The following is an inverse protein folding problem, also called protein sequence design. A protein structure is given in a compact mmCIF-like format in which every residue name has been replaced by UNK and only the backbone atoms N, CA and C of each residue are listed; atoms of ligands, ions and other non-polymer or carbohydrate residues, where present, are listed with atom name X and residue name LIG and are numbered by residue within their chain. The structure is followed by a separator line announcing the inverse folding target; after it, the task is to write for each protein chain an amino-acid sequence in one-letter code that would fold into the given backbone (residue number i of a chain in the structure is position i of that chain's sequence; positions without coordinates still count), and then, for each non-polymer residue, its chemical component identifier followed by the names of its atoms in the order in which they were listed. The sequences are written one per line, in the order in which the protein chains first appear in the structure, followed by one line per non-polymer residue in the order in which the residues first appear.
data_IF_816812955973
#
_entry.id   IF_816812955973
#
_cell.length_a   1.000
_cell.length_b   1.000
_cell.length_c   1.000
_cell.angle_alpha   90.00
_cell.angle_beta   90.00
_cell.angle_gamma   90.00
#
_symmetry.space_group_name_H-M   'P 1'
#
loop_
_entity.id
_entity.type
_entity.pdbx_description
1 polymer ?
#
# COMPACT_ATOMS: atom_id res chain seq x y z
N UNK A 1 -30.09 -15.13 -26.59
CA UNK A 1 -30.13 -16.14 -26.01
C UNK A 1 -28.28 -15.81 -25.82
N UNK A 2 -28.03 -15.29 -24.33
CA UNK A 2 -26.88 -15.44 -23.84
C UNK A 2 -26.37 -16.96 -23.62
N UNK A 3 -25.29 -17.91 -23.85
CA UNK A 3 -24.71 -18.55 -23.54
C UNK A 3 -24.10 -18.15 -22.20
N UNK A 4 -24.79 -19.41 -21.28
CA UNK A 4 -23.94 -18.77 -19.78
C UNK A 4 -22.44 -19.99 -20.06
N UNK A 5 -21.37 -19.17 -20.20
CA UNK A 5 -20.26 -20.11 -20.16
C UNK A 5 -20.14 -20.98 -18.97
N UNK A 6 -20.62 -22.30 -18.90
CA UNK A 6 -20.22 -23.03 -17.70
C UNK A 6 -18.42 -23.40 -17.70
N UNK A 7 -18.18 -23.42 -16.65
CA UNK A 7 -16.44 -23.81 -16.40
C UNK A 7 -16.94 -25.01 -15.01
N UNK A 8 -16.06 -26.12 -15.29
CA UNK A 8 -15.26 -27.41 -14.61
C UNK A 8 -15.22 -26.40 -13.18
N UNK A 9 -15.38 -26.73 -12.15
CA UNK A 9 -15.21 -26.45 -10.57
C UNK A 9 -13.96 -26.95 -10.31
N UNK A 10 -12.69 -26.37 -10.02
CA UNK A 10 -11.86 -26.98 -9.31
C UNK A 10 -11.71 -26.18 -7.98
N UNK A 11 -12.56 -25.28 -7.24
CA UNK A 11 -12.73 -25.20 -5.93
C UNK A 11 -14.18 -25.44 -5.40
N UNK A 12 -14.29 -25.94 -4.37
CA UNK A 12 -15.37 -26.37 -3.60
C UNK A 12 -16.24 -25.24 -3.39
N UNK A 13 -15.64 -24.55 -2.68
CA UNK A 13 -16.51 -23.16 -1.95
C UNK A 13 -15.61 -22.19 -1.68
N UNK A 14 -15.89 -20.83 -2.38
CA UNK A 14 -15.11 -19.89 -3.01
C UNK A 14 -16.25 -18.52 -2.45
N UNK A 15 -15.52 -17.23 -1.99
CA UNK A 15 -15.53 -15.88 -2.25
C UNK A 15 -14.94 -14.97 -3.07
N UNK A 16 -15.48 -14.60 -3.85
CA UNK A 16 -14.82 -13.40 -4.49
C UNK A 16 -15.45 -11.65 -3.65
N UNK A 17 -13.81 -11.13 -3.29
CA UNK A 17 -14.07 -9.65 -2.82
C UNK A 17 -13.58 -8.79 -3.96
N UNK A 18 -14.41 -8.10 -3.39
CA UNK A 18 -14.80 -6.50 -4.42
C UNK A 18 -14.28 -5.55 -3.51
N UNK A 19 -12.89 -5.26 -3.45
CA UNK A 19 -12.62 -4.38 -1.46
C UNK A 19 -12.52 -2.96 -2.48
N UNK A 20 -13.04 -1.93 -1.80
CA UNK A 20 -12.95 -0.35 -1.81
C UNK A 20 -12.81 0.13 -0.42
N UNK A 21 -12.56 1.46 -0.67
CA UNK A 21 -11.87 2.48 0.19
C UNK A 21 -13.29 2.32 1.18
N UNK A 22 -14.62 2.41 1.42
CA UNK A 22 -15.86 2.17 2.54
C UNK A 22 -16.23 0.88 1.79
N UNK A 23 -16.41 0.39 1.51
CA UNK A 23 -16.65 -1.20 1.35
C UNK A 23 -16.31 -2.50 0.89
N UNK A 24 -16.73 -3.45 1.19
CA UNK A 24 -16.26 -4.52 0.75
C UNK A 24 -17.58 -5.69 0.36
N UNK A 25 -17.45 -5.25 -0.75
CA UNK A 25 -18.63 -6.47 -1.69
C UNK A 25 -18.03 -7.76 -2.11
N UNK A 26 -18.94 -8.77 -1.01
CA UNK A 26 -18.37 -10.14 -1.17
C UNK A 26 -19.45 -11.30 -1.69
N UNK A 27 -19.00 -11.93 -2.68
CA UNK A 27 -19.71 -12.96 -3.11
C UNK A 27 -19.75 -13.93 -2.75
N UNK A 28 -19.97 -14.79 -2.40
CA UNK A 28 -19.94 -16.50 -1.96
C UNK A 28 -20.55 -17.64 -3.48
N UNK A 29 -20.60 -18.59 -3.21
CA UNK A 29 -20.49 -19.48 -4.28
C UNK A 29 -19.85 -20.80 -3.85
N UNK A 30 -20.67 -21.80 -4.51
CA UNK A 30 -19.59 -23.01 -4.49
C UNK A 30 -20.95 -24.81 -4.30
N UNK A 31 -19.95 -25.60 -4.18
CA UNK A 31 -20.62 -26.90 -3.50
C UNK A 31 -21.97 -27.05 -2.63
N UNK A 32 -23.15 -27.08 -2.53
CA UNK A 32 -24.08 -27.03 -1.76
C UNK A 32 -24.53 -25.18 -0.95
N UNK A 33 -23.91 -24.80 -1.79
CA UNK A 33 -24.17 -23.54 -1.27
C UNK A 33 -24.96 -22.82 -3.00
N UNK A 34 -26.12 -21.99 -2.25
CA UNK A 34 -26.79 -20.71 -2.96
C UNK A 34 -25.88 -19.33 -3.07
N UNK A 35 -25.30 -19.03 -4.29
CA UNK A 35 -24.77 -17.69 -4.48
C UNK A 35 -25.89 -16.65 -4.12
N UNK A 36 -24.90 -15.82 -2.76
CA UNK A 36 -25.23 -15.10 -2.10
C UNK A 36 -24.04 -13.94 -1.88
N UNK A 37 -24.68 -12.52 -2.37
CA UNK A 37 -23.77 -11.40 -2.36
C UNK A 37 -24.38 -10.30 -1.14
N UNK A 38 -23.25 -10.42 -0.11
CA UNK A 38 -23.43 -9.29 0.83
C UNK A 38 -22.18 -7.81 0.73
N UNK A 39 -22.87 -6.75 1.01
CA UNK A 39 -21.88 -5.54 1.69
C UNK A 39 -21.00 -5.78 3.03
N UNK A 40 -20.20 -5.15 3.23
CA UNK A 40 -19.59 -4.72 4.69
C UNK A 40 -19.21 -3.47 4.13
N UNK A 41 -19.04 -3.18 5.72
CA UNK A 41 -18.26 -2.03 6.06
C UNK A 41 -16.73 -2.29 5.75
N UNK A 42 -15.90 -1.46 5.79
CA UNK A 42 -14.03 -1.76 5.99
C UNK A 42 -13.36 -1.38 7.41
N UNK A 43 -14.78 -0.84 8.62
CA UNK A 43 -13.68 -0.94 9.88
C UNK A 43 -14.09 -2.07 10.48
N UNK A 44 -13.00 -2.59 11.44
CA UNK A 44 -12.70 -3.66 12.21
C UNK A 44 -13.58 -4.52 12.27
N UNK A 45 -14.89 -3.89 13.32
CA UNK A 45 -16.04 -4.75 13.36
C UNK A 45 -16.60 -5.43 12.17
N UNK A 46 -16.95 -4.50 11.00
CA UNK A 46 -17.51 -5.03 9.50
C UNK A 46 -16.72 -6.42 9.31
N UNK A 47 -15.54 -6.30 8.97
CA UNK A 47 -14.26 -6.98 8.74
C UNK A 47 -14.33 -8.32 9.47
N UNK A 48 -14.89 -8.05 11.09
CA UNK A 48 -14.99 -9.32 11.76
C UNK A 48 -16.35 -10.06 11.14
N UNK A 49 -17.36 -9.60 11.02
CA UNK A 49 -18.71 -10.13 10.68
C UNK A 49 -18.23 -10.64 9.08
N UNK A 50 -17.56 -10.02 8.02
CA UNK A 50 -17.15 -10.98 6.78
C UNK A 50 -16.23 -11.59 7.13
N UNK A 51 -15.46 -12.02 8.20
CA UNK A 51 -14.80 -13.09 8.49
C UNK A 51 -15.75 -14.18 8.65
N UNK A 52 -16.63 -13.85 9.81
CA UNK A 52 -17.07 -14.79 10.77
C UNK A 52 -18.36 -15.47 9.64
N UNK A 53 -19.18 -14.43 8.82
CA UNK A 53 -19.99 -14.68 7.54
C UNK A 53 -19.11 -15.98 6.87
N UNK A 54 -17.74 -15.75 6.46
CA UNK A 54 -17.40 -17.08 5.46
C UNK A 54 -16.68 -18.42 6.08
N UNK A 55 -16.59 -17.98 7.61
CA UNK A 55 -16.25 -19.07 7.93
C UNK A 55 -17.58 -19.54 8.70
N UNK A 56 -18.88 -19.41 8.86
CA UNK A 56 -20.29 -20.10 8.75
C UNK A 56 -20.85 -20.63 7.55
N UNK A 57 -19.85 -20.37 6.10
CA UNK A 57 -20.57 -20.67 5.26
C UNK A 57 -19.36 -21.72 4.49
N UNK A 58 -18.40 -22.01 5.40
CA UNK A 58 -17.29 -23.02 4.97
C UNK A 58 -16.81 -22.42 4.02
N UNK A 59 -16.23 -21.51 3.84
CA UNK A 59 -15.46 -20.93 2.64
C UNK A 59 -13.94 -21.22 2.90
N UNK A 60 -13.25 -21.86 1.73
CA UNK A 60 -12.26 -22.37 1.45
C UNK A 60 -11.17 -21.40 0.83
N UNK A 61 -11.53 -20.82 0.16
CA UNK A 61 -10.57 -20.06 -0.28
C UNK A 61 -11.87 -18.61 -1.02
N UNK A 62 -10.85 -17.86 -0.86
CA UNK A 62 -11.26 -16.09 -1.33
C UNK A 62 -10.23 -15.58 -2.23
N UNK A 63 -10.66 -14.65 -2.98
CA UNK A 63 -10.18 -14.41 -4.00
C UNK A 63 -10.38 -12.71 -3.93
N UNK A 64 -9.67 -11.72 -4.16
CA UNK A 64 -9.33 -10.37 -4.25
C UNK A 64 -8.63 -9.55 -4.60
N UNK A 65 -9.02 -8.60 -5.59
CA UNK A 65 -7.78 -7.77 -6.23
C UNK A 65 -6.84 -7.05 -5.19
N UNK A 66 -5.84 -6.97 -5.61
CA UNK A 66 -4.18 -6.06 -5.31
C UNK A 66 -4.56 -4.47 -5.37
N UNK A 67 -6.08 -3.92 -5.68
CA UNK A 67 -6.47 -2.60 -5.56
C UNK A 67 -5.74 -1.81 -4.55
N UNK A 68 -4.58 -0.69 -4.67
CA UNK A 68 -4.17 -0.19 -3.77
C UNK A 68 -3.60 -0.67 -2.42
N UNK A 69 -3.69 0.14 -1.08
CA UNK A 69 -3.32 -0.33 0.21
C UNK A 69 -4.99 -1.31 0.63
N UNK A 70 -5.83 -1.37 0.25
CA UNK A 70 -7.55 -1.75 0.76
C UNK A 70 -7.43 -3.28 1.23
N UNK A 71 -6.99 -3.37 0.38
CA UNK A 71 -7.13 -5.69 0.57
C UNK A 71 -6.28 -5.45 2.08
N UNK A 72 -5.30 -4.85 2.36
CA UNK A 72 -4.37 -5.04 3.34
C UNK A 72 -5.11 -5.70 4.71
N UNK A 73 -6.56 -4.70 5.09
CA UNK A 73 -7.08 -5.02 6.43
C UNK A 73 -7.63 -5.79 6.41
N UNK A 74 -8.56 -6.38 4.78
CA UNK A 74 -8.77 -7.85 4.45
C UNK A 74 -8.21 -9.15 4.99
N UNK A 75 -7.24 -8.85 3.83
CA UNK A 75 -6.35 -10.24 4.22
C UNK A 75 -5.65 -10.21 5.79
N UNK A 76 -5.38 -9.19 6.67
CA UNK A 76 -4.81 -9.53 7.70
C UNK A 76 -5.97 -10.32 9.08
N UNK A 77 -7.56 -10.11 8.56
CA UNK A 77 -8.35 -10.87 9.29
C UNK A 77 -8.51 -11.93 8.53
N UNK A 78 -8.50 -12.40 7.53
CA UNK A 78 -8.39 -14.08 6.95
C UNK A 78 -7.61 -14.69 7.58
N UNK A 79 -6.39 -14.02 7.08
CA UNK A 79 -5.29 -15.04 7.17
C UNK A 79 -4.83 -15.76 8.54
N UNK A 80 -5.34 -15.78 9.63
CA UNK A 80 -5.54 -16.11 10.78
C UNK A 80 -6.48 -17.36 10.66
N UNK A 81 -7.64 -17.18 9.52
CA UNK A 81 -9.06 -18.16 9.67
C UNK A 81 -8.38 -19.82 9.36
N UNK A 82 -7.47 -19.87 8.50
CA UNK A 82 -6.98 -20.93 7.58
C UNK A 82 -7.58 -21.10 6.18
N UNK A 83 -8.58 -19.94 5.53
CA UNK A 83 -8.63 -19.62 4.86
C UNK A 83 -7.75 -18.96 3.56
N UNK A 84 -7.69 -20.08 2.62
CA UNK A 84 -6.88 -19.33 1.66
C UNK A 84 -7.20 -18.44 0.57
N UNK A 85 -6.30 -17.38 0.81
CA UNK A 85 -6.69 -15.67 0.39
C UNK A 85 -5.48 -15.74 -0.73
N UNK A 86 -6.47 -15.57 -2.17
CA UNK A 86 -5.63 -15.50 -3.19
C UNK A 86 -5.72 -13.34 -3.36
N UNK A 87 -4.68 -12.96 -3.12
CA UNK A 87 -4.88 -11.73 -3.86
C UNK A 87 -4.41 -11.85 -5.39
N UNK A 88 -5.21 -11.57 -6.42
CA UNK A 88 -4.68 -11.60 -7.79
C UNK A 88 -4.86 -10.01 -8.42
N UNK A 89 -3.80 -10.29 -9.39
CA UNK A 89 -3.66 -8.93 -10.10
C UNK A 89 -5.07 -8.83 -11.19
N UNK A 90 -5.37 -7.67 -10.93
CA UNK A 90 -6.04 -6.68 -11.96
C UNK A 90 -6.35 -6.99 -13.07
N UNK A 91 -5.09 -6.70 -13.85
CA UNK A 91 -4.21 -6.88 -15.41
C UNK A 91 -5.06 -8.09 -15.82
N UNK A 92 -5.03 -9.37 -14.77
CA UNK A 92 -5.08 -10.92 -15.12
C UNK A 92 -6.56 -10.88 -15.58
N UNK A 93 -7.10 -10.62 -14.43
CA UNK A 93 -8.27 -10.78 -14.04
C UNK A 93 -9.37 -10.06 -15.28
N UNK A 94 -9.29 -8.91 -15.81
CA UNK A 94 -9.38 -8.09 -17.24
C UNK A 94 -9.22 -9.19 -18.23
N UNK A 95 -8.19 -9.80 -18.36
CA UNK A 95 -7.45 -10.22 -19.68
C UNK A 95 -8.55 -11.64 -19.66
N UNK A 96 -9.01 -12.61 -18.58
CA UNK A 96 -10.00 -13.50 -18.90
C UNK A 96 -10.96 -13.04 -19.98
N UNK A 97 -11.41 -13.76 -21.17
CA UNK A 97 -12.49 -13.66 -21.97
C UNK A 97 -13.65 -13.91 -21.52
N UNK A 98 -14.69 -13.08 -21.00
CA UNK A 98 -15.88 -13.29 -20.76
C UNK A 98 -17.17 -12.24 -20.50
N UNK A 99 -16.30 -10.73 -19.95
CA UNK A 99 -17.25 -10.02 -19.89
C UNK A 99 -16.86 -8.57 -19.82
N UNK A 100 -17.56 -7.66 -20.62
CA UNK A 100 -16.97 -6.12 -20.25
C UNK A 100 -18.28 -5.29 -19.71
N UNK A 101 -18.70 -5.37 -18.35
CA UNK A 101 -20.00 -4.60 -17.72
C UNK A 101 -19.50 -4.71 -16.48
N UNK A 102 -19.44 -3.56 -16.19
CA UNK A 102 -18.80 -2.81 -14.79
C UNK A 102 -19.50 -3.09 -13.24
N UNK A 103 -20.60 -4.07 -13.00
CA UNK A 103 -21.40 -3.99 -12.39
C UNK A 103 -21.13 -5.61 -11.07
N UNK A 104 -20.38 -6.24 -11.63
CA UNK A 104 -20.35 -7.35 -10.86
C UNK A 104 -18.93 -8.08 -10.37
N UNK A 105 -18.30 -6.92 -10.26
CA UNK A 105 -16.44 -7.89 -9.69
C UNK A 105 -15.87 -8.72 -8.89
N UNK A 106 -17.33 -8.63 -7.81
CA UNK A 106 -17.01 -10.13 -6.78
C UNK A 106 -17.80 -10.99 -7.08
N UNK A 107 -18.68 -10.77 -8.20
CA UNK A 107 -19.63 -12.13 -8.61
C UNK A 107 -18.47 -13.18 -9.82
N UNK A 108 -17.46 -12.00 -10.45
CA UNK A 108 -16.67 -12.37 -11.88
C UNK A 108 -15.21 -13.14 -10.38
N UNK A 109 -15.10 -12.38 -9.89
CA UNK A 109 -13.66 -12.99 -8.95
C UNK A 109 -14.04 -14.56 -8.71
N UNK A 110 -15.37 -14.41 -7.91
CA UNK A 110 -16.31 -15.94 -7.47
C UNK A 110 -16.10 -16.87 -8.17
N UNK A 111 -16.69 -16.93 -9.79
CA UNK A 111 -16.28 -17.24 -10.79
C UNK A 111 -15.24 -18.03 -11.27
N UNK A 112 -14.06 -16.84 -11.43
CA UNK A 112 -13.05 -17.27 -11.80
C UNK A 112 -11.98 -17.69 -10.70
N UNK A 113 -12.13 -17.72 -9.83
CA UNK A 113 -11.83 -18.33 -8.46
C UNK A 113 -12.06 -19.56 -8.30
N UNK A 114 -13.53 -19.97 -8.54
CA UNK A 114 -14.47 -21.36 -8.68
C UNK A 114 -13.58 -22.34 -9.53
N UNK A 115 -13.35 -21.61 -11.07
CA UNK A 115 -13.06 -21.94 -12.27
C UNK A 115 -11.26 -22.49 -11.72
N UNK A 116 -10.85 -22.21 -11.17
CA UNK A 116 -9.50 -22.17 -10.85
C UNK A 116 -8.14 -21.66 -11.94
N UNK A 117 -9.35 -19.69 -12.44
CA UNK A 117 -8.80 -19.55 -13.78
C UNK A 117 -7.50 -18.23 -13.19
N UNK A 118 -8.20 -18.01 -11.69
CA UNK A 118 -7.07 -17.26 -11.30
C UNK A 118 -5.57 -17.67 -11.12
N UNK A 119 -4.56 -16.51 -10.93
CA UNK A 119 -3.44 -16.64 -10.56
C UNK A 119 -3.12 -15.66 -9.52
N UNK A 120 -2.24 -16.40 -7.99
CA UNK A 120 -2.48 -15.50 -7.02
C UNK A 120 -0.98 -14.89 -6.90
N UNK A 121 -0.66 -13.56 -6.58
CA UNK A 121 0.23 -13.22 -5.97
C UNK A 121 0.67 -13.91 -4.99
N UNK A 122 2.10 -13.75 -4.70
CA UNK A 122 3.24 -13.96 -3.52
C UNK A 122 2.75 -13.27 -2.70
N UNK A 123 1.67 -13.71 -1.41
CA UNK A 123 2.20 -12.51 0.24
C UNK A 123 3.37 -13.27 0.90
N UNK A 124 4.28 -12.66 1.00
CA UNK A 124 5.25 -12.74 2.27
C UNK A 124 4.62 -13.19 3.75
N UNK A 125 5.55 -13.88 4.01
CA UNK A 125 4.86 -13.94 5.41
C UNK A 125 4.87 -12.14 6.35
N UNK A 126 4.16 -12.67 7.26
CA UNK A 126 3.70 -11.25 7.88
C UNK A 126 5.13 -10.49 8.49
N UNK A 127 6.15 -11.37 9.13
CA UNK A 127 7.30 -11.25 9.42
C UNK A 127 8.02 -9.74 8.37
N UNK A 128 8.25 -10.87 7.61
CA UNK A 128 8.59 -10.03 6.07
C UNK A 128 7.93 -8.82 5.13
N UNK A 129 6.83 -8.77 5.53
CA UNK A 129 5.71 -7.59 5.08
C UNK A 129 6.05 -6.42 6.23
N UNK A 130 5.99 -6.58 7.59
CA UNK A 130 6.37 -5.79 8.94
C UNK A 130 7.97 -5.18 8.36
N UNK A 131 8.70 -6.04 8.06
CA UNK A 131 10.05 -5.39 7.56
C UNK A 131 10.52 -4.94 6.59
N UNK A 132 9.72 -5.32 5.57
CA UNK A 132 9.69 -4.67 4.42
C UNK A 132 9.27 -2.82 4.24
N UNK A 133 7.79 -2.74 5.09
CA UNK A 133 7.04 -1.43 5.22
C UNK A 133 7.98 -0.63 6.30
N UNK A 134 9.16 -1.26 7.09
CA UNK A 134 9.80 -0.66 8.20
C UNK A 134 11.06 -0.01 7.01
N UNK A 135 11.66 -0.97 6.59
CA UNK A 135 12.36 -0.67 5.42
C UNK A 135 12.35 0.60 4.15
N UNK A 136 11.36 0.97 3.71
CA UNK A 136 11.08 1.15 2.81
C UNK A 136 10.13 2.86 3.43
N UNK A 137 10.14 2.91 4.66
CA UNK A 137 9.26 4.04 5.62
C UNK A 137 10.71 4.73 5.53
N UNK A 138 12.17 3.94 6.16
CA UNK A 138 13.20 4.65 6.65
C UNK A 138 14.00 4.53 4.99
N UNK A 139 14.15 4.36 3.94
CA UNK A 139 14.18 4.74 3.17
C UNK A 139 13.57 6.29 2.42
N UNK A 140 12.09 6.35 2.38
CA UNK A 140 11.37 7.49 2.44
C UNK A 140 11.96 8.68 3.44
N UNK A 141 12.23 8.45 4.31
CA UNK A 141 12.41 9.32 5.20
C UNK A 141 13.94 9.87 4.89
N UNK A 142 15.08 9.30 4.94
CA UNK A 142 16.38 9.41 3.95
C UNK A 142 16.39 10.20 3.48
N UNK A 143 15.21 9.99 2.40
CA UNK A 143 14.90 10.88 1.03
C UNK A 143 14.45 12.11 0.99
N UNK A 144 13.07 11.93 2.08
CA UNK A 144 12.78 13.70 2.71
C UNK A 144 13.65 14.72 3.47
N UNK A 145 14.63 13.94 4.01
CA UNK A 145 15.83 14.89 4.58
C UNK A 145 16.48 15.10 3.20
N UNK A 146 17.21 14.30 2.54
CA UNK A 146 17.98 14.99 1.50
C UNK A 146 16.73 15.45 0.72
N UNK A 147 16.02 15.67 0.51
CA UNK A 147 14.64 17.02 -0.49
C UNK A 147 14.71 18.16 0.31
N UNK A 148 14.64 17.98 1.75
CA UNK A 148 14.45 19.15 2.69
C UNK A 148 15.79 19.54 2.24
N UNK A 149 17.04 19.60 2.66
CA UNK A 149 18.59 19.84 2.74
C UNK A 149 18.75 20.98 1.37
N UNK A 150 17.90 20.15 0.39
CA UNK A 150 18.20 20.44 -1.19
C UNK A 150 17.46 21.49 -1.46
N UNK A 151 16.31 22.00 -0.89
CA UNK A 151 15.66 23.19 -0.29
C UNK A 151 15.78 24.14 0.18
N UNK A 152 17.04 23.66 1.82
CA UNK A 152 17.48 24.75 2.20
C UNK A 152 18.49 25.70 1.16
N UNK A 153 19.39 24.73 0.71
CA UNK A 153 20.09 25.50 -0.13
C UNK A 153 20.07 26.57 -1.14
N UNK A 154 18.72 25.49 -1.91
CA UNK A 154 18.04 26.32 -3.01
C UNK A 154 17.76 27.93 -2.45
N UNK A 155 16.56 28.09 -1.36
CA UNK A 155 17.02 29.25 -0.65
C UNK A 155 18.02 30.00 -0.20
N UNK A 156 19.18 29.51 0.56
CA UNK A 156 20.63 30.28 0.29
C UNK A 156 20.98 30.48 -0.98
N UNK A 157 20.64 29.90 -2.00
CA UNK A 157 21.53 30.22 -3.09
C UNK A 157 20.86 31.51 -4.06
N UNK A 158 19.10 31.56 -3.82
CA UNK A 158 17.89 32.55 -4.27
C UNK A 158 18.41 34.08 -3.30
N UNK A 159 18.93 33.84 -1.87
CA UNK A 159 19.36 34.70 -1.41
C UNK A 159 21.09 35.23 -1.86
N UNK A 160 21.52 34.79 -2.87
CA UNK A 160 22.94 34.62 -2.73
C UNK A 160 23.86 34.17 -2.02
N UNK A 161 23.33 33.46 -0.94
CA UNK A 161 24.31 33.04 -0.19
C UNK A 161 24.91 31.99 -0.41
N UNK A 162 26.15 31.41 -0.80
CA UNK A 162 26.93 30.38 -1.89
C UNK A 162 27.43 29.36 -0.36
N UNK A 163 26.30 29.13 0.56
CA UNK A 163 26.98 27.91 2.00
C UNK A 163 27.34 26.78 1.30
N UNK A 164 27.26 26.06 0.11
CA UNK A 164 27.69 25.27 -0.10
C UNK A 164 28.38 25.03 -1.20
N UNK A 165 29.20 26.34 -1.62
CA UNK A 165 30.57 26.44 -1.93
C UNK A 165 31.41 26.89 -0.86
N UNK A 166 31.17 27.18 0.54
CA UNK A 166 32.41 27.24 1.19
C UNK A 166 32.04 26.36 2.21
N UNK A 167 31.25 25.70 2.37
CA UNK A 167 31.20 24.38 3.23
C UNK A 167 30.90 23.05 2.69
N UNK A 168 31.48 21.82 3.13
CA UNK A 168 31.50 20.53 2.33
C UNK A 168 30.64 20.12 2.61
N UNK A 169 30.14 20.45 4.39
CA UNK A 169 28.63 19.46 5.24
C UNK A 169 28.13 20.70 5.14
N UNK A 170 26.99 21.16 4.55
CA UNK A 170 25.87 21.93 4.31
C UNK A 170 24.76 21.62 5.51
N UNK A 171 24.87 20.68 6.27
CA UNK A 171 23.95 20.03 7.33
C UNK A 171 24.72 19.87 8.66
N UNK A 172 25.61 20.24 8.58
CA UNK A 172 26.74 19.84 10.00
C UNK A 172 26.59 21.43 10.42
N UNK A 173 27.20 20.86 12.14
CA UNK A 173 26.91 21.61 13.13
C UNK A 173 26.69 23.34 12.85
N UNK A 174 28.42 23.69 12.12
CA UNK A 174 28.58 24.66 11.51
C UNK A 174 27.29 26.03 10.57
N UNK A 175 27.14 24.77 9.36
CA UNK A 175 26.28 24.94 8.69
C UNK A 175 24.48 25.28 9.52
N UNK A 176 24.41 24.87 10.33
CA UNK A 176 22.94 25.07 11.16
C UNK A 176 23.57 26.12 11.85
N UNK A 177 24.42 26.79 12.65
CA UNK A 177 24.60 27.58 13.50
C UNK A 177 24.42 29.11 12.73
N UNK A 178 24.93 28.90 10.96
CA UNK A 178 25.07 30.10 9.91
C UNK A 178 23.51 30.46 9.86
N UNK A 179 22.95 29.71 9.44
CA UNK A 179 21.50 29.23 8.54
C UNK A 179 20.69 30.00 10.09
N UNK A 180 20.65 29.49 11.25
CA UNK A 180 19.91 30.08 12.32
C UNK A 180 19.99 31.23 12.80
N UNK A 181 21.08 31.45 12.48
CA UNK A 181 21.73 33.67 12.79
C UNK A 181 20.97 34.17 11.31
N UNK A 182 21.03 33.72 10.40
CA UNK A 182 20.44 34.53 9.18
C UNK A 182 18.78 34.83 9.71
N UNK A 183 18.26 33.43 9.91
CA UNK A 183 16.81 33.03 10.31
C UNK A 183 16.62 34.26 11.09
N UNK A 184 17.30 34.34 12.16
CA UNK A 184 17.02 36.21 12.86
C UNK A 184 17.40 37.31 12.47
N UNK A 185 17.49 37.17 11.39
CA UNK A 185 17.72 38.71 10.64
C UNK A 185 19.21 39.54 11.05
N UNK A 186 19.70 38.57 11.61
CA UNK A 186 21.19 39.03 11.99
C UNK A 186 22.36 38.73 10.50
N UNK A 187 22.99 39.36 11.00
CA UNK A 187 24.58 39.63 9.70
C UNK A 187 25.56 38.26 9.85
N UNK A 188 25.70 37.69 9.56
CA UNK A 188 26.66 36.69 9.48
C UNK A 188 28.43 37.34 9.33
N UNK A 189 29.15 37.54 10.79
CA UNK A 189 30.43 38.40 10.87
C UNK A 189 31.51 37.48 10.19
N UNK A 190 32.77 38.08 10.14
CA UNK A 190 33.76 37.25 10.16
C UNK A 190 34.14 36.33 11.58
N UNK A 191 33.95 37.08 12.65
CA UNK A 191 33.77 36.45 14.06
C UNK A 191 33.07 35.49 14.22
N UNK A 192 31.81 35.69 13.68
CA UNK A 192 30.67 34.27 13.84
C UNK A 192 31.24 33.21 12.89
N UNK A 193 31.84 33.28 12.30
CA UNK A 193 32.44 32.31 11.40
C UNK A 193 33.74 31.48 11.45
N UNK A 194 34.56 32.64 12.43
CA UNK A 194 36.03 31.85 13.61
C UNK A 194 35.01 30.96 14.62
N UNK A 195 34.40 31.66 15.54
CA UNK A 195 33.46 31.01 16.62
C UNK A 195 32.85 29.43 16.14
N UNK A 196 32.52 29.77 15.14
CA UNK A 196 31.27 28.17 14.15
C UNK A 196 32.46 27.26 13.95
N UNK A 197 33.29 27.81 13.24
CA UNK A 197 34.34 27.21 12.51
C UNK A 197 35.21 26.32 13.36
N UNK A 198 34.89 24.91 13.19
CA UNK A 198 35.69 24.12 13.77
C UNK A 198 36.91 23.70 12.61
N UNK A 199 36.91 23.41 11.50
CA UNK A 199 37.86 23.12 10.89
C UNK A 199 38.19 23.91 9.22
N UNK A 200 38.48 23.61 8.48
CA UNK A 200 39.20 24.35 7.05
C UNK A 200 37.85 24.78 6.39
N UNK A 201 37.96 25.97 6.54
CA UNK A 201 36.51 26.71 5.30
C UNK A 201 37.71 26.46 4.05
N UNK A 202 36.87 25.80 3.04
CA UNK A 202 37.54 26.28 1.87
C UNK A 202 37.66 26.62 0.89
#
# INVERSE_FOLDING_TARGET
TMETVSFEQVVSRGCGLDVHKKTVVATIDGEGLERVTREFGTFTSSLTELKDWLVDNEITHVAMESTGVYWKPVYNILEPTGITVWIVNARHVKNVPGHKTDKKDSRWLCKLLLAGLLKPSYIPPREQRELRDLTRYRKKLIQDVASNKNRVIRILEDCNVKLSSVLSDTSGVTATRLVDKLCEGKRVTMEDIDRVCHGRIK
#
